data_IF_449694043070
#
_entry.id   IF_449694043070
#
_cell.length_a   1.000
_cell.length_b   1.000
_cell.length_c   1.000
_cell.angle_alpha   90.00
_cell.angle_beta   90.00
_cell.angle_gamma   90.00
#
_symmetry.space_group_name_H-M   'P 1'
#
loop_
_entity.id
_entity.type
_entity.pdbx_description
1 polymer ?
#
# COMPACT_ATOMS: atom_id res chain seq x y z
N UNK A 1 32.67 4.55 14.81
CA UNK A 1 32.26 6.22 14.44
C UNK A 1 31.80 6.21 12.94
N UNK A 2 30.33 5.84 12.61
CA UNK A 2 29.46 5.73 11.49
C UNK A 2 28.23 6.25 11.79
N UNK A 3 27.93 6.94 12.70
CA UNK A 3 26.49 7.14 13.18
C UNK A 3 26.14 8.25 12.71
N UNK A 4 27.11 9.20 12.28
CA UNK A 4 27.05 11.02 11.62
C UNK A 4 26.71 10.94 10.42
N UNK A 5 26.97 9.71 9.19
CA UNK A 5 26.69 9.95 8.13
C UNK A 5 24.91 9.73 8.00
N UNK A 6 24.27 8.96 8.29
CA UNK A 6 23.02 8.12 7.61
C UNK A 6 21.99 9.47 8.55
N UNK A 7 22.11 9.56 9.60
CA UNK A 7 21.17 10.41 10.57
C UNK A 7 21.22 11.73 9.60
N UNK A 8 22.69 12.10 8.95
CA UNK A 8 22.68 13.52 8.68
C UNK A 8 21.88 13.75 6.77
N UNK A 9 22.13 12.03 6.67
CA UNK A 9 21.57 11.86 5.17
C UNK A 9 19.80 12.06 5.25
N UNK A 10 19.40 11.48 6.50
CA UNK A 10 18.01 11.50 6.61
C UNK A 10 17.59 12.57 6.91
N UNK A 11 18.37 13.69 7.70
CA UNK A 11 17.88 15.12 7.62
C UNK A 11 17.64 15.87 6.14
N UNK A 12 18.74 16.45 5.86
CA UNK A 12 19.16 16.08 4.09
C UNK A 12 17.73 15.56 3.37
N UNK A 13 16.92 14.52 3.24
CA UNK A 13 16.17 14.13 2.97
C UNK A 13 14.96 14.97 3.16
N UNK A 14 14.76 15.20 4.63
CA UNK A 14 13.55 15.24 5.44
C UNK A 14 13.39 17.18 4.95
N UNK A 15 14.71 18.06 4.91
CA UNK A 15 14.52 19.35 4.53
C UNK A 15 14.03 19.53 3.41
N UNK A 16 15.05 18.69 2.28
CA UNK A 16 14.72 19.32 0.76
C UNK A 16 13.37 18.68 0.64
N UNK A 17 12.65 17.62 0.60
CA UNK A 17 11.24 17.40 0.33
C UNK A 17 9.87 18.21 1.29
N UNK A 18 10.26 18.69 2.61
CA UNK A 18 9.81 19.76 2.70
C UNK A 18 9.70 20.88 2.30
N UNK A 19 10.74 21.48 1.69
CA UNK A 19 10.71 22.16 0.75
C UNK A 19 10.48 22.16 -0.44
N UNK A 20 10.29 20.62 -1.64
CA UNK A 20 9.83 20.73 -2.52
C UNK A 20 7.75 20.41 -1.96
N UNK A 21 7.70 20.03 -1.06
CA UNK A 21 6.28 19.81 -0.56
C UNK A 21 5.69 21.34 -0.28
N UNK A 22 5.84 22.49 -0.39
CA UNK A 22 5.70 23.66 0.18
C UNK A 22 5.93 24.68 -1.25
N UNK A 23 6.75 23.50 -1.97
CA UNK A 23 6.55 24.60 -3.69
C UNK A 23 5.79 23.95 -4.81
N UNK A 24 5.09 24.47 -5.34
CA UNK A 24 4.78 24.43 -6.79
C UNK A 24 5.12 23.00 -7.86
N UNK A 25 6.69 23.06 -7.25
CA UNK A 25 7.04 21.65 -8.05
C UNK A 25 6.39 20.00 -8.18
N UNK A 26 6.16 20.13 -6.58
CA UNK A 26 5.85 18.81 -6.05
C UNK A 26 4.52 18.12 -6.93
N UNK A 27 3.88 18.94 -7.72
CA UNK A 27 2.33 18.45 -8.22
C UNK A 27 3.01 18.08 -9.34
N UNK A 28 4.21 18.43 -10.11
CA UNK A 28 4.66 18.16 -11.66
C UNK A 28 5.12 16.83 -11.08
N UNK A 29 5.59 16.38 -9.97
CA UNK A 29 6.49 15.20 -9.90
C UNK A 29 5.99 14.52 -9.31
N UNK A 30 4.42 14.34 -8.47
CA UNK A 30 3.37 13.47 -7.86
C UNK A 30 2.67 13.55 -9.23
N UNK A 31 2.48 13.79 -10.41
CA UNK A 31 1.60 13.74 -11.71
C UNK A 31 2.24 13.02 -12.34
N UNK A 32 3.63 12.95 -12.48
CA UNK A 32 4.73 12.07 -13.34
C UNK A 32 4.38 11.01 -13.08
N UNK A 33 4.09 10.13 -11.55
CA UNK A 33 4.52 8.89 -11.30
C UNK A 33 3.07 8.62 -11.18
N UNK A 34 1.82 9.38 -11.10
CA UNK A 34 0.58 8.62 -10.86
C UNK A 34 0.06 8.29 -12.10
N UNK A 35 -0.86 7.10 -12.52
CA UNK A 35 -1.43 6.21 -13.07
C UNK A 35 -2.81 5.83 -12.88
N UNK A 36 -4.04 6.30 -13.31
CA UNK A 36 -5.31 6.16 -13.24
C UNK A 36 -5.70 4.98 -12.69
N UNK A 37 -6.24 4.17 -12.24
CA UNK A 37 -6.80 2.83 -11.53
C UNK A 37 -8.06 2.95 -11.89
N UNK A 38 -8.35 1.29 -12.53
CA UNK A 38 -9.29 1.18 -13.54
C UNK A 38 -10.46 1.15 -13.28
N UNK A 39 -10.82 1.04 -11.38
CA UNK A 39 -11.86 0.75 -10.90
C UNK A 39 -12.40 1.45 -9.96
N UNK A 40 -11.62 2.77 -9.61
CA UNK A 40 -11.72 4.08 -8.90
C UNK A 40 -12.53 4.88 -9.58
N UNK A 41 -13.55 5.26 -8.32
CA UNK A 41 -13.93 6.80 -8.97
C UNK A 41 -12.99 8.07 -8.70
N UNK A 42 -11.85 7.81 -7.89
CA UNK A 42 -11.36 8.85 -7.39
C UNK A 42 -10.42 9.57 -9.02
N UNK A 43 -10.69 10.59 -9.38
CA UNK A 43 -9.41 11.11 -10.57
C UNK A 43 -7.73 11.28 -9.97
N UNK A 44 -7.49 11.13 -11.20
CA UNK A 44 -6.10 11.50 -11.01
C UNK A 44 -5.88 12.69 -10.40
N UNK A 45 -6.66 13.75 -9.93
CA UNK A 45 -6.31 15.13 -9.49
C UNK A 45 -6.73 14.75 -7.74
N UNK A 46 -7.50 13.32 -7.73
CA UNK A 46 -7.69 13.22 -6.00
C UNK A 46 -6.68 12.31 -5.84
N UNK A 47 -6.15 11.47 -6.72
CA UNK A 47 -4.88 10.80 -6.22
C UNK A 47 -3.46 11.83 -5.80
N UNK A 48 -3.24 12.98 -6.60
CA UNK A 48 -2.31 14.08 -6.57
C UNK A 48 -2.68 14.81 -4.92
N UNK A 49 -3.97 14.78 -4.70
CA UNK A 49 -4.28 15.69 -3.25
C UNK A 49 -4.04 14.71 -2.07
N UNK A 50 -4.50 13.48 -2.56
CA UNK A 50 -4.07 12.42 -1.37
C UNK A 50 -2.71 12.36 -0.85
N UNK A 51 -2.16 12.12 -2.12
CA UNK A 51 -0.15 12.19 -1.83
C UNK A 51 0.25 13.21 -1.89
N UNK A 52 -0.21 14.26 -1.85
CA UNK A 52 0.15 15.98 -1.52
C UNK A 52 -0.51 16.46 -0.25
N UNK A 53 -1.31 15.99 0.11
CA UNK A 53 -1.46 16.66 1.80
C UNK A 53 -1.03 15.08 3.05
N UNK A 54 -1.44 14.05 2.28
CA UNK A 54 -0.08 13.11 3.06
C UNK A 54 1.22 13.46 3.01
N UNK A 55 1.63 14.10 2.56
CA UNK A 55 2.94 14.28 2.33
C UNK A 55 3.91 12.76 2.31
N UNK A 56 3.25 12.04 1.36
CA UNK A 56 4.05 10.17 1.16
C UNK A 56 4.76 9.70 0.47
N UNK A 57 5.36 10.90 -0.76
CA UNK A 57 6.03 10.22 -1.50
C UNK A 57 7.51 11.22 -1.39
N UNK A 58 8.80 10.34 -1.32
CA UNK A 58 9.93 10.78 -1.36
C UNK A 58 10.29 10.69 -2.85
N UNK A 59 11.12 11.18 -3.46
CA UNK A 59 11.63 11.51 -4.50
C UNK A 59 13.07 11.49 -4.43
N UNK A 60 14.02 11.08 -5.42
CA UNK A 60 15.07 11.46 -5.25
C UNK A 60 16.05 10.61 -4.83
N UNK A 61 15.41 9.80 -3.99
CA UNK A 61 16.09 8.93 -2.86
C UNK A 61 16.89 7.84 -3.35
N UNK A 62 17.62 7.06 -2.46
CA UNK A 62 18.01 5.46 -2.85
C UNK A 62 17.97 4.95 -1.18
N UNK A 63 16.54 4.31 -1.70
CA UNK A 63 15.50 3.41 -0.55
C UNK A 63 15.84 2.01 -0.53
N UNK A 64 16.49 1.08 0.27
CA UNK A 64 16.21 -0.62 0.06
C UNK A 64 14.70 -0.65 0.74
N UNK A 65 13.83 -1.61 -0.06
CA UNK A 65 13.06 -1.82 0.33
C UNK A 65 12.64 -3.20 1.02
N UNK A 66 11.99 -3.82 2.17
CA UNK A 66 11.31 -4.76 2.35
C UNK A 66 11.62 -5.93 1.43
N UNK A 67 11.26 -5.99 0.20
CA UNK A 67 12.01 -6.70 -0.70
C UNK A 67 13.46 -7.08 -0.96
N UNK A 68 14.17 -6.26 -0.54
CA UNK A 68 15.80 -6.00 -0.48
C UNK A 68 16.14 -5.58 -2.42
N UNK A 69 15.09 -4.87 -3.23
CA UNK A 69 15.08 -4.04 -3.56
C UNK A 69 15.19 -2.67 -3.54
N UNK A 70 16.32 -1.30 -4.74
CA UNK A 70 16.37 -0.15 -4.34
C UNK A 70 15.24 0.58 -5.08
N UNK A 71 15.00 1.50 -4.71
CA UNK A 71 14.63 2.55 -5.49
C UNK A 71 14.63 3.70 -5.28
N UNK A 72 14.40 4.59 -6.76
CA UNK A 72 14.43 6.21 -6.36
C UNK A 72 13.53 6.47 -5.64
N UNK A 73 12.52 6.19 -5.69
CA UNK A 73 10.92 7.19 -5.30
C UNK A 73 10.13 6.26 -4.11
N UNK A 74 10.20 6.47 -3.08
CA UNK A 74 9.47 5.88 -2.19
C UNK A 74 8.13 6.73 -1.54
N UNK A 75 7.66 5.52 -1.16
CA UNK A 75 6.01 5.68 -0.90
C UNK A 75 5.86 5.40 0.39
N UNK A 76 5.55 5.99 1.20
CA UNK A 76 5.29 5.78 2.76
C UNK A 76 3.70 6.08 2.72
N UNK A 77 3.44 4.61 3.20
CA UNK A 77 2.13 4.58 3.24
C UNK A 77 1.33 5.15 4.72
N UNK A 78 1.90 4.79 5.82
CA UNK A 78 2.18 5.32 7.06
C UNK A 78 1.48 7.35 7.23
N UNK A 79 2.35 7.87 6.17
CA UNK A 79 2.08 9.46 6.02
C UNK A 79 0.70 9.41 5.55
N UNK A 80 -0.03 8.43 4.91
CA UNK A 80 -1.70 8.87 4.55
C UNK A 80 -2.30 8.03 5.71
N UNK A 81 -2.41 7.03 6.55
CA UNK A 81 -3.03 6.64 7.06
C UNK A 81 -2.56 7.50 8.46
N UNK A 82 -1.99 8.38 8.54
CA UNK A 82 -1.92 9.69 9.42
C UNK A 82 -2.43 10.48 9.46
N UNK A 83 -2.99 11.11 7.57
CA UNK A 83 -4.62 11.58 7.78
C UNK A 83 -6.06 10.85 7.23
N UNK A 84 -6.45 11.31 8.48
CA UNK A 84 -8.05 10.85 9.08
C UNK A 84 -8.65 11.02 7.49
N UNK A 85 -8.17 12.14 6.86
CA UNK A 85 -9.38 12.92 5.85
C UNK A 85 -9.04 11.90 4.66
N UNK A 86 -7.88 11.60 4.47
CA UNK A 86 -7.23 10.80 3.16
C UNK A 86 -7.97 9.45 3.28
N UNK A 87 -7.84 9.28 4.94
CA UNK A 87 -8.38 7.35 5.09
C UNK A 87 -9.79 7.58 4.78
N UNK A 88 -10.65 8.44 5.02
CA UNK A 88 -12.12 8.37 4.95
C UNK A 88 -12.07 8.62 3.24
N UNK A 89 -11.52 9.44 2.91
CA UNK A 89 -11.39 9.66 1.35
C UNK A 89 -11.07 8.01 0.58
N UNK A 90 -10.59 7.19 0.61
CA UNK A 90 -10.01 5.91 0.18
C UNK A 90 -10.94 4.84 0.41
N UNK A 91 -11.31 4.68 1.95
CA UNK A 91 -12.13 3.96 2.60
C UNK A 91 -13.88 4.08 1.81
N UNK A 92 -14.11 5.49 1.27
CA UNK A 92 -15.61 5.51 0.51
C UNK A 92 -15.18 4.65 -0.34
N UNK A 93 -14.06 4.91 -1.32
CA UNK A 93 -14.06 4.48 -2.84
C UNK A 93 -13.82 3.12 -3.22
N UNK A 94 -13.20 2.18 -2.02
CA UNK A 94 -12.95 0.96 -1.90
C UNK A 94 -14.21 0.33 -1.37
N UNK A 95 -15.05 1.05 -0.71
CA UNK A 95 -16.60 0.64 0.11
C UNK A 95 -17.29 0.58 -1.00
N UNK A 96 -17.24 1.80 -1.92
CA UNK A 96 -18.18 1.92 -3.43
C UNK A 96 -17.69 0.56 -4.27
N UNK A 97 -16.63 0.17 -4.37
CA UNK A 97 -16.57 -0.95 -5.39
C UNK A 97 -16.45 -2.20 -4.56
N UNK A 98 -16.63 -2.29 -3.40
CA UNK A 98 -16.88 -3.77 -2.84
C UNK A 98 -18.52 -3.62 -2.58
N UNK A 99 -19.81 -2.67 -2.42
CA UNK A 99 -20.44 -2.72 -2.63
C UNK A 99 -21.27 -3.13 -3.72
N UNK A 100 -20.15 -2.51 -5.03
CA UNK A 100 -20.99 -3.00 -6.38
C UNK A 100 -20.83 -4.62 -6.47
N UNK A 101 -19.38 -4.82 -6.39
CA UNK A 101 -18.80 -6.06 -6.75
C UNK A 101 -19.46 -7.56 -6.21
N UNK A 102 -19.93 -7.13 -4.65
CA UNK A 102 -20.23 -7.97 -3.70
C UNK A 102 -21.94 -7.72 -3.70
N UNK A 103 -22.62 -7.52 -4.68
CA UNK A 103 -23.97 -7.25 -4.46
C UNK A 103 -24.49 -8.58 -4.05
N UNK A 104 -24.74 -9.46 -5.23
CA UNK A 104 -25.45 -10.50 -5.20
C UNK A 104 -24.89 -11.70 -4.47
N UNK A 105 -23.79 -11.68 -4.39
CA UNK A 105 -23.21 -12.36 -3.50
C UNK A 105 -21.75 -11.69 -2.52
N UNK A 106 -22.66 -11.54 -0.97
CA UNK A 106 -21.24 -10.56 0.10
C UNK A 106 -20.69 -11.57 0.56
N UNK A 107 -19.62 -10.85 1.41
CA UNK A 107 -18.46 -11.48 2.00
C UNK A 107 -18.60 -10.74 3.11
N UNK A 108 -17.98 -12.04 4.27
CA UNK A 108 -18.21 -11.75 5.59
C UNK A 108 -16.85 -10.67 6.22
N UNK A 109 -15.92 -10.60 5.50
CA UNK A 109 -15.14 -9.28 6.20
C UNK A 109 -13.87 -9.17 5.54
N UNK A 110 -13.06 -8.48 5.80
CA UNK A 110 -11.73 -7.98 5.33
C UNK A 110 -10.39 -8.75 5.66
N UNK A 111 -9.39 -9.12 5.15
CA UNK A 111 -7.93 -9.81 5.55
C UNK A 111 -7.13 -8.85 5.40
N UNK A 112 -6.99 -8.14 6.87
CA UNK A 112 -5.44 -7.27 6.37
C UNK A 112 -4.11 -7.38 7.48
N UNK A 113 -3.46 -7.04 7.08
CA UNK A 113 -2.10 -6.35 8.32
C UNK A 113 -2.85 -5.69 9.49
N UNK A 114 -2.47 -6.35 10.94
CA UNK A 114 -2.33 -5.29 11.42
C UNK A 114 -1.46 -3.95 11.22
N UNK A 115 -0.63 -3.88 10.57
CA UNK A 115 0.27 -2.24 10.57
C UNK A 115 -0.83 -1.24 9.92
N UNK A 116 -0.95 0.11 9.22
CA UNK A 116 -1.16 0.77 8.27
C UNK A 116 -2.46 0.61 7.64
N UNK A 117 -1.94 -0.65 7.09
CA UNK A 117 -3.52 -1.09 6.20
C UNK A 117 -4.63 -1.56 7.40
N UNK A 118 -4.33 -1.78 8.28
CA UNK A 118 -5.69 -2.16 9.56
C UNK A 118 -6.27 -1.19 9.24
N UNK A 119 -5.87 0.47 9.61
CA UNK A 119 -6.79 1.39 9.90
C UNK A 119 -7.53 2.07 8.39
N UNK A 120 -7.01 1.30 7.71
CA UNK A 120 -7.80 1.14 5.75
C UNK A 120 -9.11 0.37 6.28
N UNK A 121 -8.80 -0.96 6.72
CA UNK A 121 -9.44 -1.84 6.74
C UNK A 121 -10.71 -1.54 7.47
N UNK A 122 -10.66 -1.02 8.71
CA UNK A 122 -11.53 -0.46 9.75
C UNK A 122 -12.36 0.71 9.01
N UNK A 123 -11.69 1.51 8.27
CA UNK A 123 -12.77 2.71 8.03
C UNK A 123 -13.74 1.84 6.73
N UNK A 124 -13.27 1.10 5.97
CA UNK A 124 -13.74 0.31 4.63
C UNK A 124 -15.16 -0.14 5.91
N UNK A 125 -14.84 -0.89 6.64
CA UNK A 125 -15.69 -1.44 7.65
C UNK A 125 -16.58 -0.18 8.04
N UNK A 126 -16.37 0.62 8.43
CA UNK A 126 -17.23 1.59 9.43
C UNK A 126 -18.24 2.28 8.05
N UNK A 127 -17.61 2.63 6.54
CA UNK A 127 -18.67 3.63 5.69
C UNK A 127 -19.25 2.13 5.24
N UNK A 128 -18.94 0.55 5.31
CA UNK A 128 -20.35 -0.35 4.73
C UNK A 128 -21.36 -0.53 6.12
N UNK A 129 -21.02 -0.37 7.64
CA UNK A 129 -21.71 -0.77 8.06
C UNK A 129 -23.48 -0.29 8.59
N UNK A 130 -23.95 -0.01 7.66
CA UNK A 130 -25.37 0.46 7.27
C UNK A 130 -25.84 -0.35 6.18
N UNK A 131 -24.92 -0.40 5.22
CA UNK A 131 -25.30 -1.86 4.49
C UNK A 131 -24.53 -3.18 4.10
N UNK A 132 -23.68 -3.27 4.60
CA UNK A 132 -23.19 -4.68 4.34
C UNK A 132 -22.26 -4.70 5.71
N UNK A 133 -22.43 -5.80 6.70
CA UNK A 133 -22.04 -6.35 8.10
C UNK A 133 -20.89 -6.68 7.59
N UNK A 134 -19.53 -6.15 7.70
CA UNK A 134 -18.33 -6.53 7.45
C UNK A 134 -17.29 -7.28 8.79
N UNK A 135 -17.08 -7.87 9.03
CA UNK A 135 -16.11 -8.33 9.76
C UNK A 135 -14.84 -7.79 9.62
N UNK A 136 -13.23 -8.02 10.32
CA UNK A 136 -12.58 -7.72 10.35
C UNK A 136 -11.00 -8.80 10.42
N UNK A 137 -10.50 -9.21 10.27
CA UNK A 137 -9.33 -10.04 10.67
C UNK A 137 -7.70 -9.05 9.61
N UNK A 138 -7.25 -9.02 11.46
CA UNK A 138 -5.79 -8.71 11.12
C UNK A 138 -4.76 -9.83 11.49
N UNK A 139 -3.62 -9.82 10.20
CA UNK A 139 -2.50 -10.74 10.36
C UNK A 139 -1.35 -9.79 11.12
N UNK A 140 -0.44 -10.58 12.18
CA UNK A 140 0.37 -10.05 12.61
C UNK A 140 1.36 -9.22 11.83
N UNK A 141 1.79 -8.36 11.83
CA UNK A 141 2.87 -7.31 10.88
C UNK A 141 3.96 -6.93 11.85
N UNK A 142 5.73 -7.51 11.36
CA UNK A 142 6.73 -6.89 12.02
C UNK A 142 7.33 -5.64 11.22
N UNK A 143 7.07 -4.89 11.91
CA UNK A 143 7.78 -3.33 12.02
C UNK A 143 9.52 -3.68 11.52
N UNK A 144 10.04 -4.13 12.30
CA UNK A 144 11.20 -4.32 12.09
C UNK A 144 11.69 -5.10 10.45
N UNK A 145 10.88 -6.12 10.42
CA UNK A 145 11.47 -7.22 9.27
C UNK A 145 10.36 -7.23 7.78
N UNK A 146 8.84 -6.02 8.06
CA UNK A 146 8.15 -6.41 6.79
C UNK A 146 7.31 -7.36 6.89
N UNK A 147 7.54 -8.43 7.44
CA UNK A 147 6.88 -9.53 7.50
C UNK A 147 5.37 -9.75 7.70
N UNK A 148 4.58 -10.61 6.55
CA UNK A 148 3.54 -10.29 7.58
C UNK A 148 3.07 -12.05 7.90
N UNK A 149 2.42 -11.96 9.42
CA UNK A 149 2.26 -13.20 10.12
C UNK A 149 1.28 -14.05 9.40
N UNK A 150 1.03 -15.41 9.71
CA UNK A 150 -0.28 -15.91 9.47
C UNK A 150 -0.91 -16.05 10.59
N UNK A 151 -0.84 -15.99 11.92
CA UNK A 151 -1.68 -16.06 12.90
C UNK A 151 -2.63 -15.49 13.33
N UNK A 152 -3.93 -15.69 13.16
CA UNK A 152 -5.19 -15.22 13.47
C UNK A 152 -6.07 -15.66 14.35
N UNK A 153 -6.73 -15.26 15.48
CA UNK A 153 -7.97 -16.01 16.34
C UNK A 153 -8.41 -16.89 15.64
N UNK A 154 -8.43 -18.22 16.13
CA UNK A 154 -9.68 -19.05 15.63
C UNK A 154 -10.88 -18.73 15.71
N UNK A 155 -11.39 -19.51 14.65
CA UNK A 155 -13.21 -18.88 13.97
C UNK A 155 -13.44 -17.43 14.05
N UNK A 156 -12.17 -16.43 13.40
CA UNK A 156 -12.19 -15.44 13.48
C UNK A 156 -12.90 -15.51 11.48
N UNK A 157 -12.16 -16.28 10.81
CA UNK A 157 -12.51 -16.84 9.40
C UNK A 157 -13.47 -18.28 9.71
N UNK A 158 -14.63 -18.35 9.47
CA UNK A 158 -15.56 -19.48 9.29
C UNK A 158 -15.47 -20.40 8.12
N UNK A 159 -15.18 -21.75 8.18
CA UNK A 159 -14.84 -22.42 6.89
C UNK A 159 -16.37 -21.90 5.59
N UNK A 160 -15.95 -21.86 4.68
CA UNK A 160 -16.85 -21.24 3.35
C UNK A 160 -17.17 -19.81 3.37
N UNK A 161 -16.77 -19.18 4.87
CA UNK A 161 -16.73 -17.73 4.46
C UNK A 161 -16.23 -16.69 3.50
N UNK A 162 -16.58 -15.78 2.77
CA UNK A 162 -15.92 -15.30 1.94
C UNK A 162 -14.99 -13.93 2.11
N UNK A 163 -14.29 -14.15 2.47
CA UNK A 163 -13.23 -12.54 2.68
C UNK A 163 -12.80 -11.64 1.36
N UNK A 164 -12.46 -10.97 1.71
CA UNK A 164 -11.32 -9.91 0.66
C UNK A 164 -10.27 -9.72 1.19
N UNK A 165 -8.90 -10.07 0.27
CA UNK A 165 -7.53 -9.57 1.01
C UNK A 165 -7.29 -8.14 0.64
N UNK A 166 -6.94 -6.98 1.54
CA UNK A 166 -7.12 -5.91 1.74
C UNK A 166 -5.07 -5.38 2.05
N UNK A 167 -4.43 -5.00 1.05
CA UNK A 167 -3.06 -4.61 1.59
C UNK A 167 -2.66 -2.72 1.46
N UNK A 168 -2.00 -2.14 1.79
CA UNK A 168 -1.57 -0.77 1.85
C UNK A 168 -1.04 -0.72 0.08
N UNK A 169 0.26 -0.99 -0.16
CA UNK A 169 0.62 -1.10 -1.07
C UNK A 169 0.96 -2.36 -1.61
N UNK A 170 1.00 -2.82 -2.73
CA UNK A 170 1.46 -4.07 -3.33
C UNK A 170 3.01 -3.63 -5.12
N UNK A 171 3.93 -4.17 -4.87
CA UNK A 171 4.73 -4.12 -6.32
C UNK A 171 4.44 -5.37 -7.12
N UNK A 172 4.47 -6.41 -6.41
CA UNK A 172 4.53 -8.18 -7.17
C UNK A 172 3.44 -8.81 -6.98
N UNK A 173 2.65 -8.65 -5.63
CA UNK A 173 1.21 -9.76 -5.70
C UNK A 173 1.69 -10.58 -4.06
N UNK A 174 3.13 -10.49 -3.28
CA UNK A 174 3.15 -11.43 -2.88
C UNK A 174 2.29 -11.04 -1.46
N UNK A 175 2.66 -9.83 -0.99
CA UNK A 175 2.17 -9.53 0.26
C UNK A 175 0.02 -9.35 0.28
N UNK A 176 -0.34 -8.98 -0.91
CA UNK A 176 -1.83 -9.81 -0.55
C UNK A 176 -2.02 -10.97 -0.93
N UNK A 177 -1.21 -11.71 -1.83
CA UNK A 177 -1.28 -13.02 -1.96
C UNK A 177 -1.18 -13.62 -0.58
N UNK A 178 -0.81 -13.02 0.35
CA UNK A 178 0.02 -14.10 1.46
C UNK A 178 -1.41 -13.30 2.29
N UNK A 179 -2.04 -12.78 2.37
CA UNK A 179 -3.21 -12.72 2.91
C UNK A 179 -4.59 -13.62 2.16
N UNK A 180 -4.39 -13.56 1.23
CA UNK A 180 -5.36 -14.35 0.51
C UNK A 180 -5.28 -15.87 0.69
N UNK A 181 -3.78 -16.46 0.89
CA UNK A 181 -3.19 -17.35 2.02
C UNK A 181 -3.78 -17.60 3.16
N UNK A 182 -3.33 -16.59 3.87
CA UNK A 182 -4.57 -16.58 5.57
C UNK A 182 -5.78 -17.39 5.46
N UNK A 183 -6.23 -16.29 4.74
CA UNK A 183 -8.19 -16.76 4.14
C UNK A 183 -8.18 -18.33 3.82
N UNK A 184 -7.39 -18.88 2.82
CA UNK A 184 -7.73 -20.39 2.84
C UNK A 184 -7.69 -21.03 3.73
N UNK A 185 -6.02 -20.97 4.12
CA UNK A 185 -5.35 -21.91 5.14
C UNK A 185 -6.30 -21.78 6.13
N UNK A 186 -7.44 -20.87 6.87
CA UNK A 186 -8.32 -20.90 7.74
C UNK A 186 -9.73 -21.15 7.49
N UNK A 187 -9.66 -22.04 6.10
CA UNK A 187 -11.08 -22.70 5.69
C UNK A 187 -11.89 -21.54 5.10
N UNK A 188 -11.49 -20.25 5.04
CA UNK A 188 -12.25 -19.56 3.86
C UNK A 188 -12.24 -19.14 2.49
N UNK A 189 -12.71 -18.48 1.85
CA UNK A 189 -12.47 -18.06 0.41
C UNK A 189 -12.31 -16.83 0.18
N UNK A 190 -11.65 -17.04 -0.90
CA UNK A 190 -10.80 -15.63 -1.21
C UNK A 190 -11.80 -15.28 -2.55
N UNK A 191 -12.75 -14.21 -1.72
CA UNK A 191 -13.91 -13.48 -2.97
C UNK A 191 -13.12 -12.83 -3.88
N UNK A 192 -12.16 -11.48 -3.55
CA UNK A 192 -11.78 -11.13 -4.09
C UNK A 192 -10.26 -10.40 -3.47
N UNK A 193 -9.35 -8.93 -4.16
CA UNK A 193 -8.50 -8.85 -3.61
C UNK A 193 -8.34 -6.94 -3.90
N UNK A 194 -7.64 -6.00 -2.95
CA UNK A 194 -7.80 -4.55 -2.92
C UNK A 194 -6.34 -3.98 -2.27
N UNK A 195 -6.17 -2.99 -3.15
CA UNK A 195 -4.75 -2.47 -2.08
C UNK A 195 -5.56 -0.90 -2.54
N UNK A 196 -4.46 0.18 -1.91
CA UNK A 196 -4.55 0.92 -2.42
C UNK A 196 -3.96 1.45 -3.19
N UNK A 197 -2.51 1.08 -3.30
CA UNK A 197 -1.31 1.65 -4.62
C UNK A 197 -0.83 0.15 -5.25
N UNK A 198 -0.91 -0.17 -6.52
CA UNK A 198 0.37 -1.01 -6.99
C UNK A 198 1.50 0.03 -7.75
N UNK A 199 2.83 -0.44 -7.29
CA UNK A 199 3.95 0.27 -7.69
C UNK A 199 4.62 -0.59 -8.71
N UNK A 200 5.02 -0.15 -9.77
CA UNK A 200 5.36 -0.60 -11.04
C UNK A 200 5.00 -2.10 -11.59
N UNK A 201 3.42 -1.35 -11.97
CA UNK A 201 2.39 -2.05 -12.62
C UNK A 201 3.07 -2.64 -14.08
N UNK A 202 3.35 -3.72 -14.09
CA UNK A 202 3.76 -4.24 -15.71
C UNK A 202 4.82 -5.10 -15.49
N UNK A 203 5.65 -4.91 -14.58
CA UNK A 203 7.35 -5.92 -14.86
C UNK A 203 6.66 -7.04 -14.03
N UNK A 204 6.20 -7.51 -13.12
CA UNK A 204 5.65 -9.23 -12.65
C UNK A 204 4.63 -9.89 -13.05
N UNK A 205 4.86 -10.84 -13.42
CA UNK A 205 3.14 -11.94 -13.59
C UNK A 205 2.70 -11.92 -12.81
N UNK A 206 2.73 -12.11 -12.03
CA UNK A 206 1.92 -13.00 -10.44
C UNK A 206 1.05 -11.70 -10.18
N UNK A 207 1.00 -10.37 -10.53
CA UNK A 207 -0.32 -9.19 -10.99
C UNK A 207 -1.16 -9.65 -11.66
N UNK A 208 -0.96 -10.13 -12.50
CA UNK A 208 -1.24 -10.26 -13.83
C UNK A 208 -2.24 -11.35 -12.98
N UNK A 209 -2.08 -12.25 -12.93
CA UNK A 209 -2.69 -13.81 -12.31
C UNK A 209 -3.13 -13.20 -11.45
N UNK A 210 -3.00 -13.02 -10.77
CA UNK A 210 -3.83 -12.19 -9.86
C UNK A 210 -4.96 -11.57 -9.94
N UNK A 211 -4.95 -10.46 -11.09
CA UNK A 211 -6.01 -9.67 -11.23
C UNK A 211 -6.94 -10.60 -12.01
N UNK A 212 -6.58 -11.57 -12.94
CA UNK A 212 -7.08 -12.19 -14.22
C UNK A 212 -8.12 -13.67 -12.76
N UNK A 213 -7.48 -14.00 -12.24
CA UNK A 213 -7.98 -15.00 -11.22
C UNK A 213 -9.35 -14.28 -10.06
N UNK A 214 -9.15 -13.22 -9.78
CA UNK A 214 -10.27 -12.46 -8.70
C UNK A 214 -10.53 -11.06 -8.64
N UNK A 215 -11.84 -10.75 -8.70
CA UNK A 215 -12.05 -9.74 -8.55
C UNK A 215 -11.13 -8.73 -7.93
N UNK A 216 -10.34 -7.14 -8.73
CA UNK A 216 -8.94 -7.39 -8.00
C UNK A 216 -9.51 -5.58 -7.89
N UNK A 217 -9.30 -4.93 -6.93
CA UNK A 217 -9.08 -3.24 -7.20
C UNK A 217 -7.67 -2.95 -6.64
N UNK A 218 -7.90 -1.55 -7.68
CA UNK A 218 -6.39 -0.78 -6.93
C UNK A 218 -6.84 0.82 -7.24
N UNK A 219 -6.45 1.23 -6.02
CA UNK A 219 -6.64 3.47 -6.02
C UNK A 219 -6.18 3.79 -7.01
N UNK A 220 -4.82 3.41 -7.16
CA UNK A 220 -3.84 4.09 -8.28
C UNK A 220 -2.69 2.80 -8.41
N UNK A 221 -2.35 3.09 -9.58
CA UNK A 221 -0.78 2.54 -10.10
C UNK A 221 0.14 4.00 -10.16
N UNK A 222 1.40 3.30 -9.45
CA UNK A 222 2.53 4.06 -9.18
C UNK A 222 3.59 3.86 -10.01
N UNK A 223 3.81 4.91 -10.98
CA UNK A 223 5.36 4.62 -11.60
C UNK A 223 6.63 5.02 -10.89
N UNK A 224 6.73 3.97 -9.77
CA UNK A 224 7.92 4.25 -8.95
C UNK A 224 9.06 2.65 -9.18
N UNK A 225 9.93 2.90 -10.14
CA UNK A 225 11.10 1.57 -10.34
C UNK A 225 11.74 1.43 -9.47
N UNK A 226 12.00 0.11 -9.59
CA UNK A 226 13.01 -0.78 -8.73
C UNK A 226 13.63 -1.75 -9.16
N UNK A 227 15.28 -1.60 -8.45
CA UNK A 227 16.13 -2.34 -9.24
C UNK A 227 16.77 -3.33 -7.81
N UNK A 228 17.23 -4.67 -8.42
CA UNK A 228 17.96 -5.20 -7.84
C UNK A 228 19.13 -5.02 -7.25
N UNK A 229 19.74 -5.02 -6.44
CA UNK A 229 21.05 -4.30 -5.98
C UNK A 229 22.10 -4.21 -7.22
N UNK A 230 22.37 -5.62 -7.46
CA UNK A 230 23.19 -5.68 -8.59
C UNK A 230 23.26 -4.66 -10.08
N UNK A 231 21.68 -4.26 -10.05
CA UNK A 231 21.77 -3.45 -10.84
C UNK A 231 20.79 -2.43 -10.87
N UNK A 232 20.93 -1.54 -9.86
CA UNK A 232 20.98 -0.21 -9.56
C UNK A 232 21.37 0.86 -10.19
N UNK A 233 20.97 1.48 -10.45
CA UNK A 233 22.04 2.87 -10.63
C UNK A 233 22.51 3.90 -9.91
N UNK A 234 21.60 3.96 -8.59
CA UNK A 234 22.37 4.64 -7.78
C UNK A 234 23.44 4.31 -7.03
N UNK A 235 23.12 2.71 -6.44
CA UNK A 235 24.75 2.12 -6.12
C UNK A 235 25.59 2.50 -7.45
N UNK A 236 25.70 2.67 -8.73
CA UNK A 236 26.37 2.56 -9.46
C UNK A 236 26.93 4.43 -9.94
N UNK A 237 26.32 5.16 -9.02
CA UNK A 237 26.58 6.36 -8.89
C UNK A 237 27.13 6.83 -7.15
N UNK A 238 27.16 5.68 -6.41
CA UNK A 238 27.40 5.94 -4.96
C UNK A 238 26.77 6.90 -4.18
N UNK A 239 25.07 6.62 -4.52
CA UNK A 239 24.17 7.33 -3.43
C UNK A 239 24.19 6.80 -2.24
N UNK A 240 23.77 7.51 -1.03
CA UNK A 240 23.61 7.01 0.32
C UNK A 240 22.90 6.02 -0.02
N UNK A 241 22.54 4.77 0.92
CA UNK A 241 21.57 4.10 0.53
C UNK A 241 21.00 3.79 2.59
N UNK A 242 19.75 4.18 1.99
CA UNK A 242 18.64 4.67 3.51
C UNK A 242 17.41 2.93 3.31
N UNK A 243 17.32 2.85 4.38
CA UNK A 243 16.74 1.29 4.98
C UNK A 243 15.47 2.53 4.80
N UNK A 244 14.40 1.58 4.43
CA UNK A 244 12.98 1.83 4.66
C UNK A 244 12.34 2.00 5.96
N UNK A 245 12.69 1.10 6.83
CA UNK A 245 12.31 1.66 8.13
C UNK A 245 12.92 2.88 9.05
N UNK A 246 13.53 3.87 8.39
CA UNK A 246 14.77 4.50 9.10
C UNK A 246 13.98 5.91 8.14
N UNK A 247 13.14 5.54 7.13
CA UNK A 247 12.27 6.40 6.62
C UNK A 247 11.76 7.64 7.62
N UNK A 248 11.32 8.69 7.78
CA UNK A 248 10.88 9.80 8.49
C UNK A 248 10.10 10.22 7.73
N UNK A 249 8.64 10.65 8.67
CA UNK A 249 7.36 11.53 8.24
C UNK A 249 8.15 12.64 7.83
N UNK A 250 7.74 13.67 7.14
CA UNK A 250 7.87 15.01 7.30
C UNK A 250 6.96 15.97 7.85
#
# INVERSE_FOLDING_TARGET
MFVGTVDQTLAEVVDRHRALYEGPAIDVKLKSVIRAGLNTNLTENDILNILRTSRSVFFDTHVEVVSGHHTATYLRFESIANCPDVIRQLAGDMAVWIGQTFQDRPIAGLVATSSAAGQLAGAIVAELRDTMRLTMALTPYSCETGRIGTDIPADVIKAGDRFVALNDVTTRGNCVGKLGKVITDNGGVVAGMMVFARRDSGQFPMMNELTAQYPFYYTTDLDMPQWEPAYCPLCKSHKPLLSWKDMPAL
#
